data_IF_835007918632
#
_entry.id   IF_835007918632
#
_cell.length_a   1.000
_cell.length_b   1.000
_cell.length_c   1.000
_cell.angle_alpha   90.00
_cell.angle_beta   90.00
_cell.angle_gamma   90.00
#
_symmetry.space_group_name_H-M   'P 1'
#
loop_
_entity.id
_entity.type
_entity.pdbx_description
1 polymer ?
#
# COMPACT_ATOMS: atom_id res chain seq x y z
N UNK A 1 17.59 -7.75 11.91
CA UNK A 1 16.77 -6.06 11.30
C UNK A 1 17.71 -5.90 10.59
N UNK A 2 18.18 -5.33 9.25
CA UNK A 2 18.79 -4.76 8.58
C UNK A 2 18.45 -3.17 8.09
N UNK A 3 19.09 -2.38 8.34
CA UNK A 3 19.29 -0.49 7.79
C UNK A 3 19.32 -0.70 6.36
N UNK A 4 17.96 -0.17 5.24
CA UNK A 4 18.53 0.31 4.18
C UNK A 4 18.38 2.08 4.02
N UNK A 5 19.09 2.28 2.73
CA UNK A 5 18.88 4.04 2.19
C UNK A 5 18.25 3.35 1.28
N UNK A 6 17.46 4.82 1.08
CA UNK A 6 16.68 5.11 0.17
C UNK A 6 16.90 6.47 -0.20
N UNK A 7 16.45 6.77 -1.10
CA UNK A 7 15.79 8.13 -1.69
C UNK A 7 14.54 8.33 -2.40
N UNK A 8 13.48 9.15 -1.65
CA UNK A 8 12.30 9.29 -2.22
C UNK A 8 12.23 10.53 -3.18
N UNK A 9 11.20 10.59 -4.44
CA UNK A 9 11.00 11.27 -5.08
C UNK A 9 9.64 12.09 -4.93
N UNK A 10 9.45 13.26 -4.42
CA UNK A 10 8.61 13.82 -3.46
C UNK A 10 7.62 14.63 -4.83
N UNK A 11 6.20 14.86 -4.58
CA UNK A 11 5.49 15.65 -4.77
C UNK A 11 4.21 16.20 -4.00
N UNK A 12 3.82 17.77 -4.27
CA UNK A 12 3.07 18.03 -3.35
C UNK A 12 3.60 18.46 -2.22
N UNK A 13 4.80 19.14 -1.90
CA UNK A 13 5.88 19.31 -0.43
C UNK A 13 7.04 20.40 -1.25
N UNK A 14 7.37 21.35 -0.33
CA UNK A 14 8.02 22.22 -0.67
C UNK A 14 9.06 22.27 0.28
N UNK A 15 10.04 22.89 0.57
CA UNK A 15 11.48 23.39 1.43
C UNK A 15 10.60 24.16 1.97
N UNK A 16 9.71 25.26 1.61
CA UNK A 16 9.09 26.02 2.41
C UNK A 16 8.34 25.62 3.17
N UNK A 17 7.48 24.34 3.30
CA UNK A 17 6.50 23.84 4.21
C UNK A 17 7.42 23.42 5.71
N UNK A 18 7.82 24.39 6.06
CA UNK A 18 8.51 24.39 7.32
C UNK A 18 8.51 23.32 8.73
N UNK A 19 7.00 23.14 8.91
CA UNK A 19 6.70 22.12 9.45
C UNK A 19 6.51 20.64 9.32
N UNK A 20 6.43 20.51 7.94
CA UNK A 20 6.12 19.77 7.13
C UNK A 20 7.92 18.97 7.36
N UNK A 21 8.60 19.80 6.57
CA UNK A 21 10.22 19.06 6.40
C UNK A 21 10.57 19.23 8.10
N UNK A 22 10.26 19.65 9.26
CA UNK A 22 10.75 19.90 10.82
C UNK A 22 10.30 18.29 10.68
N UNK A 23 9.04 18.21 10.40
CA UNK A 23 8.13 16.77 11.29
C UNK A 23 8.83 15.22 10.65
N UNK A 24 9.28 15.61 9.15
CA UNK A 24 10.04 14.19 8.61
C UNK A 24 11.57 14.37 9.13
N UNK A 25 12.40 15.39 9.43
CA UNK A 25 13.38 15.21 9.91
C UNK A 25 13.83 14.54 11.05
N UNK A 26 12.30 15.52 12.28
CA UNK A 26 12.51 15.13 13.68
C UNK A 26 11.84 13.66 14.18
N UNK A 27 11.24 12.93 13.03
CA UNK A 27 10.51 11.94 13.41
C UNK A 27 11.10 10.71 12.49
N UNK A 28 11.44 11.09 11.84
CA UNK A 28 11.92 9.85 10.30
C UNK A 28 13.61 10.20 10.28
N UNK A 29 14.20 11.03 10.42
CA UNK A 29 15.49 11.27 10.02
C UNK A 29 15.55 11.53 9.52
N UNK A 30 14.41 11.95 8.43
CA UNK A 30 14.74 12.38 6.96
C UNK A 30 15.42 13.66 6.52
N UNK A 31 16.34 13.50 5.24
CA UNK A 31 16.51 14.83 4.82
C UNK A 31 15.99 15.03 3.36
N UNK A 32 14.75 16.11 3.69
CA UNK A 32 14.48 16.55 2.48
C UNK A 32 15.34 17.63 1.82
N UNK A 33 15.15 17.44 0.35
CA UNK A 33 16.26 18.32 -0.49
C UNK A 33 15.42 18.55 -1.60
N UNK A 34 15.63 19.33 -2.39
CA UNK A 34 15.41 19.84 -3.92
C UNK A 34 16.53 19.78 -5.47
N UNK A 35 16.54 18.89 -5.98
CA UNK A 35 17.83 18.69 -7.21
C UNK A 35 17.14 19.27 -8.39
N UNK A 36 17.55 20.20 -9.02
CA UNK A 36 16.60 20.42 -9.92
C UNK A 36 15.48 21.14 -9.89
N UNK A 37 14.81 21.41 -8.82
CA UNK A 37 13.16 22.00 -8.33
C UNK A 37 12.84 20.62 -8.19
N UNK A 38 13.38 19.37 -8.21
CA UNK A 38 12.46 18.18 -8.17
C UNK A 38 12.94 17.94 -6.31
N UNK A 39 11.75 18.09 -5.66
CA UNK A 39 11.72 17.78 -4.01
C UNK A 39 11.84 16.11 -3.64
N UNK A 40 13.22 15.89 -3.14
CA UNK A 40 13.71 14.62 -2.71
C UNK A 40 13.66 14.20 -1.15
N UNK A 41 13.67 13.06 -1.09
CA UNK A 41 13.42 12.42 0.63
C UNK A 41 14.94 11.63 0.68
N UNK A 42 16.06 12.03 1.28
CA UNK A 42 17.29 10.90 2.08
C UNK A 42 16.40 9.93 3.17
N UNK A 43 16.46 8.66 3.58
CA UNK A 43 16.33 8.02 4.83
C UNK A 43 16.38 7.08 4.73
N UNK A 44 17.04 6.62 6.21
CA UNK A 44 17.48 5.05 6.26
C UNK A 44 16.03 4.59 6.74
N UNK A 45 15.67 3.07 6.24
CA UNK A 45 14.41 2.57 7.28
C UNK A 45 15.10 0.72 7.41
N UNK A 46 14.60 0.40 8.51
CA UNK A 46 14.68 -0.95 9.09
C UNK A 46 13.54 -2.37 8.58
N UNK A 47 14.27 -3.08 8.23
CA UNK A 47 13.39 -4.14 7.58
C UNK A 47 13.77 -5.58 7.46
N UNK A 48 13.13 -6.27 7.22
CA UNK A 48 13.38 -8.10 6.95
C UNK A 48 14.19 -7.98 5.44
N UNK A 49 13.74 -7.09 4.85
CA UNK A 49 13.84 -6.76 3.01
C UNK A 49 14.51 -5.43 2.60
N UNK A 50 14.54 -4.61 1.69
CA UNK A 50 14.64 -3.65 1.46
C UNK A 50 12.90 -2.79 1.19
N UNK A 51 12.65 -3.98 0.44
CA UNK A 51 10.97 -3.67 0.46
C UNK A 51 10.14 -3.22 1.67
N UNK A 52 10.20 -4.25 2.22
CA UNK A 52 9.78 -3.87 3.43
C UNK A 52 9.85 -3.01 4.56
N UNK A 53 11.12 -2.31 4.63
CA UNK A 53 11.61 -0.91 5.27
C UNK A 53 11.09 0.07 4.58
N UNK A 54 11.42 0.10 2.73
CA UNK A 54 10.72 1.24 1.90
C UNK A 54 9.13 1.33 2.75
N UNK A 55 8.51 0.15 2.81
CA UNK A 55 7.11 0.44 3.11
C UNK A 55 6.85 1.11 4.25
N UNK A 56 7.85 0.56 5.30
CA UNK A 56 7.49 1.20 6.64
C UNK A 56 7.77 2.89 6.88
N UNK A 57 8.46 3.12 5.86
CA UNK A 57 9.13 4.42 5.92
C UNK A 57 8.18 4.97 5.27
N UNK A 58 7.53 4.65 3.98
CA UNK A 58 6.30 5.32 3.09
C UNK A 58 5.35 5.81 3.99
N UNK A 59 4.61 4.63 4.88
CA UNK A 59 3.65 4.70 6.10
C UNK A 59 4.06 5.80 6.96
N UNK A 60 4.85 5.65 7.56
CA UNK A 60 5.86 6.58 8.82
C UNK A 60 5.29 8.06 8.07
N UNK A 61 6.15 8.35 6.67
CA UNK A 61 5.83 9.36 6.26
C UNK A 61 4.65 10.28 5.73
N UNK A 62 3.80 9.32 5.27
CA UNK A 62 2.37 9.74 5.23
C UNK A 62 1.48 9.93 6.48
N UNK A 63 1.88 9.46 7.63
CA UNK A 63 1.42 9.84 8.94
C UNK A 63 2.07 11.11 9.33
N UNK A 64 3.26 11.31 8.84
CA UNK A 64 3.37 12.77 9.49
C UNK A 64 3.04 13.81 8.58
N UNK A 65 2.79 13.50 7.21
CA UNK A 65 2.65 14.78 6.32
C UNK A 65 1.18 14.16 5.13
N UNK A 66 0.33 13.77 5.51
CA UNK A 66 -0.89 13.48 4.58
C UNK A 66 -0.74 14.29 3.14
N UNK A 67 -0.13 14.98 3.05
CA UNK A 67 -0.54 16.26 1.70
C UNK A 67 0.56 15.73 1.10
N UNK A 68 1.78 15.09 1.46
CA UNK A 68 2.86 14.99 -0.01
C UNK A 68 2.24 13.70 -0.71
N UNK A 69 3.45 13.56 -1.59
CA UNK A 69 3.06 12.48 -2.54
C UNK A 69 4.44 11.70 -2.29
N UNK A 70 4.80 10.54 -1.88
CA UNK A 70 5.59 9.42 -3.19
C UNK A 70 5.68 9.22 -4.17
N UNK A 71 6.35 9.55 -5.09
CA UNK A 71 5.96 9.43 -6.60
C UNK A 71 6.91 8.16 -7.21
N UNK A 72 8.36 8.23 -6.29
CA UNK A 72 9.19 6.46 -7.06
C UNK A 72 10.37 6.71 -5.93
N UNK A 73 11.10 5.81 -6.32
CA UNK A 73 12.54 5.79 -5.66
C UNK A 73 13.21 6.61 -7.08
N UNK A 74 14.06 7.36 -6.32
CA UNK A 74 15.54 8.15 -7.19
C UNK A 74 16.34 6.83 -7.00
N UNK A 75 16.48 6.23 -8.63
CA UNK A 75 17.28 5.59 -9.03
C UNK A 75 18.71 6.24 -9.54
N UNK A 76 19.40 6.61 -7.83
CA UNK A 76 20.92 7.09 -8.70
C UNK A 76 21.71 6.65 -9.55
N UNK A 77 22.11 7.69 -10.53
CA UNK A 77 22.78 7.32 -11.11
C UNK A 77 24.05 7.75 -11.30
N UNK A 78 24.93 6.63 -11.62
CA UNK A 78 26.24 7.52 -11.36
C UNK A 78 27.37 7.38 -12.60
N UNK A 79 27.55 8.40 -13.34
CA UNK A 79 29.10 8.60 -14.58
C UNK A 79 30.51 7.66 -13.41
N UNK A 80 31.42 7.80 -14.28
CA UNK A 80 32.38 7.59 -14.40
C UNK A 80 33.28 8.75 -13.30
N UNK A 81 32.77 9.98 -13.54
CA UNK A 81 33.39 11.28 -13.05
C UNK A 81 32.27 10.86 -10.72
N UNK A 82 31.44 10.58 -11.34
CA UNK A 82 30.64 10.68 -9.55
C UNK A 82 31.53 9.39 -8.97
N UNK A 83 31.39 8.52 -9.63
CA UNK A 83 31.96 6.86 -8.81
C UNK A 83 33.74 7.90 -7.98
N UNK A 84 34.47 8.78 -9.28
CA UNK A 84 35.49 8.27 -9.16
C UNK A 84 35.88 9.58 -7.79
N UNK A 85 34.76 10.16 -7.67
CA UNK A 85 34.70 11.55 -6.26
C UNK A 85 34.00 10.44 -5.25
N UNK A 86 33.16 10.08 -5.38
CA UNK A 86 31.98 8.85 -4.42
C UNK A 86 33.69 8.02 -3.39
N UNK A 87 34.57 7.53 -4.38
CA UNK A 87 35.55 6.17 -4.33
C UNK A 87 36.65 7.17 -3.58
N UNK A 88 36.45 8.03 -3.75
CA UNK A 88 38.08 8.75 -4.03
C UNK A 88 39.44 8.53 -4.96
N UNK A 89 38.87 8.26 -5.91
CA UNK A 89 39.19 7.14 -6.85
C UNK A 89 40.08 8.03 -8.11
N UNK A 90 40.65 8.39 -8.70
CA UNK A 90 40.80 9.21 -10.26
C UNK A 90 40.05 8.08 -11.47
N UNK A 91 39.40 8.95 -11.89
CA UNK A 91 38.53 8.82 -13.34
C UNK A 91 39.35 7.73 -14.50
N UNK A 92 40.65 7.77 -14.13
CA UNK A 92 41.41 6.94 -15.31
C UNK A 92 41.44 5.44 -14.10
N UNK A 93 41.59 5.63 -12.73
CA UNK A 93 41.04 3.98 -12.08
C UNK A 93 39.66 3.73 -12.51
N UNK A 94 38.58 4.24 -12.38
CA UNK A 94 37.59 4.22 -12.57
C UNK A 94 37.10 3.70 -14.04
N UNK A 95 37.68 4.18 -14.99
CA UNK A 95 38.18 3.24 -16.27
C UNK A 95 38.46 2.43 -16.41
N UNK A 96 39.58 2.31 -15.92
CA UNK A 96 40.08 0.80 -15.92
C UNK A 96 39.42 -0.16 -15.08
N UNK A 97 38.69 -0.14 -14.39
CA UNK A 97 37.82 -1.20 -13.52
C UNK A 97 36.43 -1.47 -15.03
N UNK A 98 36.17 -0.22 -15.20
CA UNK A 98 34.70 -0.36 -16.81
C UNK A 98 35.29 -1.33 -17.60
N UNK A 99 36.34 -0.82 -18.09
CA UNK A 99 37.67 -2.12 -19.29
C UNK A 99 37.89 -3.28 -18.66
N UNK A 100 37.70 -3.67 -17.58
CA UNK A 100 37.91 -4.88 -16.66
C UNK A 100 39.29 -5.09 -16.66
N UNK A 101 40.01 -4.33 -16.90
CA UNK A 101 41.55 -4.00 -16.40
C UNK A 101 42.05 -4.62 -15.06
N UNK A 102 41.35 -4.19 -14.03
CA UNK A 102 41.72 -4.53 -12.49
C UNK A 102 40.01 -5.49 -11.79
N UNK A 103 40.64 -5.74 -10.59
CA UNK A 103 39.47 -6.62 -9.88
C UNK A 103 39.52 -7.68 -10.82
N UNK A 104 40.37 -8.84 -10.76
CA UNK A 104 40.73 -10.14 -11.04
C UNK A 104 39.01 -11.16 -10.68
N UNK A 105 38.83 -10.73 -12.62
CA UNK A 105 37.72 -12.33 -12.56
C UNK A 105 36.23 -11.76 -12.10
N UNK A 106 36.15 -10.97 -11.47
CA UNK A 106 34.64 -10.01 -11.39
C UNK A 106 34.43 -8.65 -12.27
N UNK A 107 33.69 -8.99 -13.30
CA UNK A 107 33.13 -8.08 -14.26
C UNK A 107 32.35 -6.51 -13.54
N UNK A 108 32.88 -5.80 -13.84
CA UNK A 108 32.22 -4.68 -13.75
C UNK A 108 30.91 -4.21 -14.15
N UNK A 109 30.09 -3.73 -13.50
CA UNK A 109 28.38 -3.32 -13.30
C UNK A 109 28.05 -3.33 -15.27
N UNK A 110 27.16 -4.03 -15.57
CA UNK A 110 26.69 -3.31 -16.64
C UNK A 110 26.25 -1.81 -16.78
N UNK A 111 26.37 -1.07 -17.61
CA UNK A 111 25.55 0.19 -17.91
C UNK A 111 24.03 0.18 -17.71
N UNK A 112 23.44 0.85 -17.31
CA UNK A 112 22.05 1.29 -17.28
C UNK A 112 21.47 1.56 -18.22
N UNK A 113 22.13 2.67 -18.73
CA UNK A 113 22.06 3.83 -20.13
C UNK A 113 23.44 4.31 -20.20
N UNK A 114 23.26 5.05 -21.91
CA UNK A 114 24.08 6.09 -22.11
C UNK A 114 23.23 7.13 -22.28
N UNK A 115 23.94 8.21 -21.80
CA UNK A 115 23.39 9.62 -21.93
C UNK A 115 24.10 10.64 -22.64
N UNK A 116 24.09 10.73 -24.05
CA UNK A 116 25.13 11.24 -24.98
C UNK A 116 25.67 10.20 -25.60
N UNK A 117 26.98 10.54 -24.97
CA UNK A 117 28.73 9.33 -25.24
C UNK A 117 28.64 9.24 -23.56
N UNK A 118 28.07 9.49 -22.65
CA UNK A 118 28.35 9.01 -21.00
C UNK A 118 27.66 7.83 -21.15
N UNK A 119 28.33 6.68 -20.26
CA UNK A 119 27.97 5.50 -19.59
C UNK A 119 27.23 5.99 -18.58
N UNK A 120 25.99 5.49 -17.60
CA UNK A 120 25.75 5.55 -16.70
C UNK A 120 25.21 4.30 -16.02
N UNK A 121 25.28 4.28 -14.70
CA UNK A 121 24.87 3.01 -13.75
C UNK A 121 24.20 3.45 -12.88
N UNK A 122 23.24 2.15 -11.95
CA UNK A 122 22.91 2.42 -10.90
C UNK A 122 23.87 2.44 -9.58
N UNK A 123 24.04 3.15 -9.08
CA UNK A 123 25.04 2.85 -7.71
C UNK A 123 24.63 2.46 -7.17
N UNK A 124 24.00 1.84 -6.70
CA UNK A 124 23.41 0.23 -5.78
C UNK A 124 24.30 -0.85 -6.39
N UNK A 125 24.48 -1.46 -7.92
CA UNK A 125 25.02 -2.26 -8.80
C UNK A 125 26.67 -1.75 -8.50
N UNK A 126 27.02 -0.33 -8.56
CA UNK A 126 28.38 -0.19 -8.61
C UNK A 126 28.90 -0.29 -7.30
N UNK A 127 27.85 -0.13 -6.33
CA UNK A 127 28.45 -0.43 -4.87
C UNK A 127 29.04 -1.44 -4.59
N UNK A 128 27.44 -2.51 -4.87
CA UNK A 128 28.08 -3.90 -4.33
C UNK A 128 29.39 -4.83 -4.87
N UNK A 129 29.51 -4.42 -6.35
CA UNK A 129 31.02 -4.28 -6.91
C UNK A 129 32.17 -4.04 -6.13
N UNK A 130 32.33 -2.26 -5.89
CA UNK A 130 33.07 -1.91 -4.93
C UNK A 130 33.61 -2.75 -3.88
N UNK A 131 31.76 -3.55 -3.20
CA UNK A 131 32.33 -4.07 -1.52
C UNK A 131 33.65 -5.40 -1.60
N UNK A 132 33.61 -5.72 -3.34
CA UNK A 132 34.81 -6.71 -3.29
C UNK A 132 36.08 -6.30 -3.10
N UNK A 133 36.31 -4.90 -3.08
CA UNK A 133 37.48 -4.11 -3.19
C UNK A 133 37.57 -3.33 -2.00
N UNK A 134 36.33 -3.61 -0.85
CA UNK A 134 36.46 -2.49 0.39
C UNK A 134 36.51 -1.34 -0.28
N UNK A 135 35.70 -0.35 -0.60
CA UNK A 135 35.67 0.52 -1.27
C UNK A 135 34.42 1.17 -1.57
N UNK A 136 33.11 0.40 -0.89
CA UNK A 136 32.14 0.36 -0.79
C UNK A 136 31.68 1.52 0.00
N UNK A 137 30.07 2.05 0.53
CA UNK A 137 30.18 3.22 1.38
C UNK A 137 29.28 2.27 2.47
N UNK A 138 29.33 1.32 2.41
CA UNK A 138 28.87 0.09 3.78
C UNK A 138 27.39 0.42 4.08
N UNK A 139 26.65 0.74 3.10
CA UNK A 139 25.10 1.20 3.09
C UNK A 139 24.44 -0.08 2.28
N UNK A 140 23.18 -0.79 2.91
CA UNK A 140 22.43 -1.40 2.42
C UNK A 140 21.44 -0.81 1.41
N UNK A 141 21.44 -1.05 -0.03
CA UNK A 141 20.84 -0.08 -0.81
C UNK A 141 20.13 -1.00 -1.74
N UNK A 142 18.67 -0.84 -2.01
CA UNK A 142 17.57 -1.65 -2.83
C UNK A 142 18.58 -1.91 -3.80
N UNK A 143 18.16 -3.35 -4.40
CA UNK A 143 18.69 -4.50 -5.43
C UNK A 143 17.75 -3.65 -6.56
N UNK A 144 17.92 -4.34 -8.29
CA UNK A 144 17.17 -3.94 -9.47
C UNK A 144 15.63 -4.35 -8.62
N UNK A 145 15.56 -5.34 -8.44
CA UNK A 145 14.14 -6.08 -8.52
C UNK A 145 13.54 -4.81 -7.25
N UNK A 146 13.86 -5.34 -6.41
CA UNK A 146 13.56 -4.45 -4.90
C UNK A 146 12.91 -3.00 -5.60
N UNK A 147 13.82 -2.27 -5.77
CA UNK A 147 13.51 -1.41 -6.37
C UNK A 147 11.55 -0.96 -7.58
N UNK A 148 11.98 -2.00 -8.45
CA UNK A 148 10.78 -1.82 -9.33
C UNK A 148 9.72 -2.70 -8.40
N UNK A 149 9.83 -3.24 -7.39
CA UNK A 149 8.97 -3.69 -6.62
C UNK A 149 8.33 -2.05 -5.55
N UNK A 150 9.15 -1.70 -5.10
CA UNK A 150 8.95 -0.40 -4.64
C UNK A 150 8.37 0.89 -5.21
N UNK A 151 8.57 0.85 -6.67
CA UNK A 151 8.19 1.64 -7.49
C UNK A 151 6.93 1.22 -7.83
N UNK A 152 6.63 -0.10 -8.10
CA UNK A 152 5.29 -0.32 -8.68
C UNK A 152 4.49 -0.28 -6.99
N UNK A 153 4.92 -0.56 -6.13
CA UNK A 153 3.71 -0.64 -4.87
C UNK A 153 3.52 1.15 -4.76
N UNK A 154 4.50 1.73 -4.80
CA UNK A 154 4.35 3.50 -4.85
C UNK A 154 3.41 3.88 -5.41
N UNK A 155 3.53 3.23 -7.03
CA UNK A 155 2.39 4.14 -7.79
C UNK A 155 0.77 3.29 -7.26
N UNK A 156 0.98 2.15 -6.97
CA UNK A 156 -0.37 1.62 -6.58
C UNK A 156 -0.49 1.86 -4.86
N UNK A 157 0.33 2.64 -4.18
CA UNK A 157 -0.33 3.40 -3.14
C UNK A 157 -0.65 4.33 -2.85
N UNK A 158 -2.10 4.55 -3.30
CA UNK A 158 -2.47 5.23 -2.69
C UNK A 158 -2.77 5.77 -0.96
N UNK A 159 -2.83 6.85 -0.38
CA UNK A 159 -3.21 7.27 0.96
C UNK A 159 -4.64 6.92 1.11
N UNK A 160 -4.97 5.24 1.34
CA UNK A 160 -6.42 5.00 1.25
C UNK A 160 -6.66 5.46 2.90
N UNK A 161 -7.89 6.64 2.82
CA UNK A 161 -8.85 7.11 3.75
C UNK A 161 -9.78 6.34 4.09
N UNK A 162 -9.95 5.76 5.18
CA UNK A 162 -10.81 4.63 5.87
C UNK A 162 -11.67 5.26 6.36
N UNK A 163 -12.95 5.10 6.03
CA UNK A 163 -14.42 5.39 6.95
C UNK A 163 -14.79 3.93 8.04
N UNK A 164 -14.29 3.48 8.69
CA UNK A 164 -14.27 2.05 9.51
C UNK A 164 -15.82 2.66 10.06
N UNK A 165 -16.98 2.00 9.81
CA UNK A 165 -18.15 1.80 10.46
C UNK A 165 -18.71 0.81 11.30
N UNK A 166 -18.81 0.87 12.64
CA UNK A 166 -19.32 0.04 13.32
C UNK A 166 -20.76 -0.20 12.96
N UNK A 167 -21.03 -1.77 12.95
CA UNK A 167 -22.42 -2.28 13.01
C UNK A 167 -23.04 -1.74 14.51
N UNK A 168 -21.91 -2.19 16.07
CA UNK A 168 -22.90 -1.63 16.94
C UNK A 168 -21.56 -1.59 18.13
N UNK A 169 -22.02 -0.79 18.70
CA UNK A 169 -20.49 -0.66 19.67
C UNK A 169 -20.14 -1.49 20.67
N UNK A 170 -20.45 -2.75 20.55
CA UNK A 170 -19.62 -3.87 21.08
C UNK A 170 -18.50 -4.21 21.27
N UNK A 171 -17.73 -5.09 22.47
CA UNK A 171 -16.38 -5.10 22.68
C UNK A 171 -15.64 -6.03 21.64
N UNK A 172 -16.56 -6.57 20.95
CA UNK A 172 -16.03 -7.75 20.10
C UNK A 172 -15.98 -7.14 18.48
N UNK A 173 -16.98 -6.20 17.82
CA UNK A 173 -16.94 -5.55 17.06
C UNK A 173 -15.89 -4.19 16.88
N UNK A 174 -15.20 -3.40 18.20
CA UNK A 174 -14.71 -2.65 18.08
C UNK A 174 -13.71 -3.36 18.11
N UNK A 175 -12.99 -4.47 18.86
CA UNK A 175 -11.93 -5.42 18.48
C UNK A 175 -11.42 -5.85 17.06
N UNK A 176 -12.10 -6.22 16.69
CA UNK A 176 -12.19 -6.58 15.30
C UNK A 176 -12.38 -5.17 14.66
N UNK A 177 -12.57 -4.53 14.29
CA UNK A 177 -12.36 -3.13 13.66
C UNK A 177 -10.86 -2.33 13.74
N UNK A 178 -10.76 -2.52 14.86
CA UNK A 178 -9.01 -2.24 15.49
C UNK A 178 -8.51 -3.36 14.54
N UNK A 179 -8.37 -4.43 14.70
CA UNK A 179 -7.20 -5.46 13.82
C UNK A 179 -7.72 -4.85 12.45
N UNK A 180 -9.15 -4.52 11.82
CA UNK A 180 -9.42 -4.78 10.51
C UNK A 180 -8.44 -3.07 9.86
N UNK A 181 -8.83 -2.09 10.77
CA UNK A 181 -7.81 -1.13 10.66
C UNK A 181 -6.41 -0.63 10.24
N UNK A 182 -5.51 -1.83 11.88
CA UNK A 182 -4.46 -1.67 11.04
C UNK A 182 -3.71 -2.43 10.10
N UNK A 183 -4.71 -3.79 9.53
CA UNK A 183 -4.68 -4.60 8.45
C UNK A 183 -4.77 -3.97 7.03
N UNK A 184 -5.80 -3.14 7.11
CA UNK A 184 -6.46 -2.53 6.02
C UNK A 184 -5.41 -1.44 5.55
N UNK A 185 -4.72 -0.50 6.57
CA UNK A 185 -3.79 0.15 6.58
C UNK A 185 -2.51 -0.36 5.84
N UNK A 186 -1.95 -1.41 6.12
CA UNK A 186 -0.26 -2.46 6.03
C UNK A 186 -0.80 -3.61 5.11
N UNK A 187 -1.78 -3.90 4.82
CA UNK A 187 -1.56 -5.32 4.19
C UNK A 187 -2.09 -4.40 2.63
N UNK A 188 -1.35 -4.87 1.45
CA UNK A 188 -1.40 -5.03 0.03
C UNK A 188 -2.20 -5.00 -0.48
N UNK A 189 -3.03 -6.49 -0.12
CA UNK A 189 -4.03 -7.03 -0.93
C UNK A 189 -5.45 -6.41 -0.99
N UNK A 190 -5.20 -6.02 0.87
CA UNK A 190 -6.33 -4.91 1.27
C UNK A 190 -6.57 -3.99 0.42
N UNK A 191 -5.67 -3.04 0.36
CA UNK A 191 -5.38 -2.05 -0.49
C UNK A 191 -5.90 -2.21 -1.93
N UNK A 192 -5.21 -2.99 -2.45
CA UNK A 192 -5.51 -3.53 -4.15
C UNK A 192 -6.96 -3.73 -4.24
N UNK A 193 -7.85 -4.25 -3.16
CA UNK A 193 -9.07 -4.56 -3.19
C UNK A 193 -10.03 -2.83 -2.70
N UNK A 194 -9.62 -2.68 -2.27
CA UNK A 194 -10.51 -0.93 -2.58
C UNK A 194 -9.76 -0.70 -3.52
N UNK A 195 -8.82 -0.15 -3.95
CA UNK A 195 -8.32 0.02 -5.38
C UNK A 195 -9.56 -0.12 -6.41
N UNK A 196 -9.22 -1.65 -7.03
CA UNK A 196 -10.17 -2.14 -7.76
C UNK A 196 -11.62 -1.97 -7.53
N UNK A 197 -12.67 -1.42 -6.09
CA UNK A 197 -13.74 -1.70 -6.14
C UNK A 197 -14.07 0.02 -6.02
N UNK A 198 -13.58 1.24 -6.28
CA UNK A 198 -13.97 2.51 -6.38
C UNK A 198 -15.59 3.00 -5.79
N UNK A 199 -16.20 1.96 -6.90
CA UNK A 199 -17.49 2.50 -5.85
C UNK A 199 -18.17 2.82 -4.32
N UNK A 200 -17.22 1.98 -3.87
CA UNK A 200 -17.37 2.08 -2.52
C UNK A 200 -16.68 3.43 -1.48
N UNK A 201 -16.11 4.05 -2.31
CA UNK A 201 -16.14 5.49 -1.92
C UNK A 201 -17.42 6.30 -1.66
N UNK A 202 -17.64 7.20 -0.03
CA UNK A 202 -18.22 8.10 -0.54
C UNK A 202 -18.14 9.24 -0.87
N UNK A 203 -18.91 10.15 -0.74
CA UNK A 203 -18.69 11.78 -1.40
C UNK A 203 -17.72 12.40 -0.89
N UNK A 204 -16.88 11.97 0.13
CA UNK A 204 -15.91 12.79 0.72
C UNK A 204 -14.52 12.45 0.32
N UNK A 205 -14.87 11.19 -0.87
CA UNK A 205 -13.20 10.42 -1.27
C UNK A 205 -12.59 9.14 -0.09
N UNK A 206 -13.26 9.08 0.56
CA UNK A 206 -13.20 7.76 1.69
C UNK A 206 -13.69 6.10 1.67
N UNK A 207 -13.15 5.41 1.57
CA UNK A 207 -13.33 3.92 1.11
C UNK A 207 -13.86 3.41 2.87
N UNK A 208 -15.47 3.00 2.54
CA UNK A 208 -16.37 2.87 3.73
C UNK A 208 -16.39 1.64 3.92
N UNK A 209 -15.81 1.44 4.65
CA UNK A 209 -15.73 -0.27 5.36
C UNK A 209 -16.85 -0.71 6.91
N UNK A 210 -17.83 -1.61 6.47
CA UNK A 210 -18.99 -2.00 7.81
C UNK A 210 -18.23 -3.09 8.52
N UNK A 211 -18.32 -2.94 9.77
CA UNK A 211 -17.19 -3.38 10.34
C UNK A 211 -18.30 -4.13 11.20
N UNK A 212 -18.55 -5.62 11.17
CA UNK A 212 -19.53 -6.55 12.13
C UNK A 212 -19.46 -7.62 12.33
N UNK A 213 -19.23 -8.39 13.64
CA UNK A 213 -19.03 -10.06 14.13
C UNK A 213 -20.04 -10.94 13.29
N UNK A 214 -19.57 -11.73 13.10
CA UNK A 214 -19.70 -13.22 12.18
C UNK A 214 -21.40 -13.64 13.29
N UNK A 215 -21.39 -13.33 14.44
CA UNK A 215 -22.34 -13.32 15.21
C UNK A 215 -23.50 -12.78 15.23
N UNK A 216 -23.65 -11.54 14.99
CA UNK A 216 -24.62 -10.43 14.68
C UNK A 216 -25.49 -10.73 13.56
N UNK A 217 -26.82 -10.75 13.86
CA UNK A 217 -27.66 -10.66 13.11
C UNK A 217 -27.76 -10.34 11.50
N UNK A 218 -27.88 -11.17 10.48
CA UNK A 218 -27.89 -10.87 9.40
C UNK A 218 -28.82 -9.59 8.83
N UNK A 219 -29.72 -10.08 9.37
CA UNK A 219 -31.13 -9.05 8.92
C UNK A 219 -30.98 -7.61 9.52
N UNK A 220 -30.16 -7.72 10.74
CA UNK A 220 -29.92 -5.90 11.29
C UNK A 220 -28.99 -5.25 10.45
N UNK A 221 -27.91 -5.90 10.19
CA UNK A 221 -26.43 -5.90 9.32
C UNK A 221 -26.62 -5.36 8.16
N UNK A 222 -27.93 -6.57 7.66
CA UNK A 222 -28.21 -5.77 6.01
C UNK A 222 -29.08 -4.64 5.70
N UNK A 223 -30.27 -4.13 7.13
CA UNK A 223 -31.00 -3.19 7.24
C UNK A 223 -29.63 -1.89 7.31
N UNK A 224 -28.97 -2.12 7.87
CA UNK A 224 -27.92 -0.72 7.98
C UNK A 224 -27.18 -0.86 6.72
N UNK A 225 -26.84 -1.59 6.23
CA UNK A 225 -26.37 -1.90 4.32
C UNK A 225 -27.24 -0.98 3.35
N UNK A 226 -28.55 -1.12 4.00
CA UNK A 226 -29.11 -0.52 3.04
C UNK A 226 -29.39 0.93 2.87
N UNK A 227 -28.94 1.02 4.36
CA UNK A 227 -29.16 3.04 4.19
C UNK A 227 -27.75 3.50 4.06
N UNK A 228 -27.09 3.24 3.31
CA UNK A 228 -26.04 3.94 2.47
C UNK A 228 -25.90 3.65 1.48
N UNK A 229 -26.10 5.44 0.90
CA UNK A 229 -26.37 5.76 -0.85
C UNK A 229 -25.39 5.64 -1.47
N UNK A 230 -24.37 4.45 -1.55
CA UNK A 230 -23.36 4.07 -1.89
C UNK A 230 -22.99 2.33 -2.03
N UNK A 231 -22.42 1.44 -2.47
CA UNK A 231 -21.93 0.82 -2.44
C UNK A 231 -21.11 0.54 -1.00
N UNK A 232 -20.89 -0.50 -0.18
CA UNK A 232 -20.13 -0.60 1.11
C UNK A 232 -19.00 -1.62 1.17
N UNK A 233 -18.18 -1.85 1.62
CA UNK A 233 -17.39 -2.92 2.21
C UNK A 233 -17.86 -3.60 2.99
N UNK A 234 -18.51 -4.64 3.38
CA UNK A 234 -18.27 -5.69 4.37
C UNK A 234 -17.89 -6.33 5.13
N UNK A 235 -17.01 -6.27 6.05
CA UNK A 235 -15.75 -7.01 6.45
C UNK A 235 -16.24 -7.56 7.92
N UNK A 236 -15.36 -8.79 7.84
CA UNK A 236 -15.79 -9.28 9.24
C UNK A 236 -14.22 -10.23 9.54
N UNK A 237 -14.10 -10.97 11.10
CA UNK A 237 -12.96 -11.72 11.05
C UNK A 237 -13.68 -13.15 11.63
N UNK A 238 -13.25 -14.23 10.93
CA UNK A 238 -13.13 -15.75 11.72
C UNK A 238 -11.42 -15.94 11.96
N UNK A 239 -11.50 -16.38 13.03
CA UNK A 239 -10.48 -16.51 13.88
C UNK A 239 -9.10 -15.85 12.76
N UNK A 240 -8.39 -16.05 12.54
CA UNK A 240 -7.37 -15.66 11.63
C UNK A 240 -7.47 -14.88 10.21
N UNK A 241 -8.72 -14.93 9.56
CA UNK A 241 -9.34 -14.74 8.75
C UNK A 241 -10.19 -12.89 8.20
N UNK A 242 -9.55 -12.63 7.86
CA UNK A 242 -10.55 -11.82 6.90
C UNK A 242 -11.50 -11.65 6.20
N UNK A 243 -12.93 -11.91 6.10
CA UNK A 243 -13.85 -12.04 4.96
C UNK A 243 -14.46 -10.68 4.65
N UNK A 244 -14.34 -10.53 3.28
CA UNK A 244 -14.54 -8.74 2.82
C UNK A 244 -15.46 -8.99 1.45
N UNK A 245 -16.18 -8.38 1.67
CA UNK A 245 -17.08 -7.97 0.50
C UNK A 245 -17.78 -6.91 -0.09
N UNK A 246 -17.92 -6.84 -1.15
CA UNK A 246 -18.43 -4.77 -1.85
C UNK A 246 -19.59 -5.46 -2.02
N UNK A 247 -20.76 -5.02 -0.74
CA UNK A 247 -22.15 -4.53 -0.70
C UNK A 247 -22.52 -3.92 -2.12
N UNK A 248 -23.53 -4.04 -2.88
CA UNK A 248 -23.98 -3.28 -4.08
C UNK A 248 -25.27 -3.15 -3.41
N UNK A 249 -26.20 -1.64 -3.96
CA UNK A 249 -27.77 -2.41 -3.79
C UNK A 249 -27.63 -2.51 -5.03
N UNK A 250 -29.03 -3.09 -5.97
CA UNK A 250 -29.19 -3.79 -7.06
C UNK A 250 -30.56 -3.23 -7.12
N UNK A 251 -31.00 -2.53 -8.47
CA UNK A 251 -32.51 -1.46 -8.73
C UNK A 251 -33.38 -2.83 -9.58
N UNK A 252 -32.38 -3.80 -10.56
CA UNK A 252 -33.07 -4.68 -11.35
C UNK A 252 -33.70 -5.82 -10.36
N UNK A 253 -35.39 -5.61 -10.61
CA UNK A 253 -36.14 -6.64 -10.16
C UNK A 253 -35.97 -7.98 -10.74
N UNK A 254 -34.99 -8.44 -11.74
CA UNK A 254 -34.94 -9.55 -12.46
C UNK A 254 -34.03 -11.17 -12.38
N UNK A 255 -33.28 -10.38 -10.98
CA UNK A 255 -32.51 -11.75 -10.26
C UNK A 255 -32.95 -13.05 -9.40
N UNK A 256 -32.71 -14.11 -9.03
CA UNK A 256 -32.99 -15.05 -8.43
C UNK A 256 -32.37 -14.38 -6.88
N UNK A 257 -33.58 -13.94 -5.46
CA UNK A 257 -32.78 -13.68 -5.03
C UNK A 257 -33.20 -14.51 -3.44
N UNK A 258 -32.62 -14.11 -2.62
CA UNK A 258 -32.55 -15.14 -0.93
C UNK A 258 -33.19 -14.20 0.47
N UNK A 259 -34.10 -14.06 0.56
CA UNK A 259 -34.66 -13.59 1.96
C UNK A 259 -34.10 -14.13 3.19
N UNK A 260 -33.53 -12.82 3.67
CA UNK A 260 -32.87 -13.19 4.67
C UNK A 260 -33.67 -13.02 6.21
N UNK A 261 -33.96 -13.98 6.83
CA UNK A 261 -35.10 -14.58 7.59
C UNK A 261 -34.48 -13.98 9.33
N UNK A 262 -35.38 -13.64 10.29
CA UNK A 262 -34.75 -13.37 11.41
C UNK A 262 -34.08 -14.52 12.36
N UNK A 263 -33.03 -14.26 12.73
CA UNK A 263 -32.15 -15.18 13.68
C UNK A 263 -31.32 -15.66 13.01
N UNK A 264 -30.89 -16.01 12.04
CA UNK A 264 -29.88 -15.99 10.63
C UNK A 264 -28.91 -15.01 11.39
N UNK A 265 -27.53 -15.69 11.77
CA UNK A 265 -25.99 -14.71 11.73
C UNK A 265 -25.79 -14.23 10.76
N UNK A 266 -25.28 -13.25 10.62
CA UNK A 266 -23.61 -13.28 9.60
C UNK A 266 -22.97 -14.04 8.96
N UNK A 267 -22.34 -14.71 9.75
CA UNK A 267 -21.73 -16.38 9.49
C UNK A 267 -22.80 -17.28 8.76
N UNK A 268 -23.81 -17.47 9.01
CA UNK A 268 -24.41 -18.12 8.20
C UNK A 268 -24.67 -17.76 6.51
N UNK A 269 -25.04 -16.21 6.66
CA UNK A 269 -25.09 -14.77 5.64
C UNK A 269 -23.81 -15.06 4.66
N UNK A 270 -22.80 -15.19 5.25
CA UNK A 270 -21.70 -15.19 4.08
C UNK A 270 -21.38 -17.07 4.03
N UNK A 271 -21.66 -17.45 4.49
CA UNK A 271 -21.86 -19.28 3.62
C UNK A 271 -22.49 -19.34 2.90
N UNK A 272 -23.66 -18.90 2.74
CA UNK A 272 -25.04 -18.41 1.85
C UNK A 272 -24.21 -17.93 0.60
N UNK A 273 -23.96 -16.57 0.57
CA UNK A 273 -22.73 -16.29 0.16
C UNK A 273 -21.55 -16.45 -1.26
N UNK A 274 -20.71 -17.82 0.00
CA UNK A 274 -19.68 -18.37 -0.70
C UNK A 274 -20.60 -19.67 -1.20
N UNK A 275 -21.55 -20.47 -1.57
CA UNK A 275 -22.77 -21.14 -1.80
C UNK A 275 -23.40 -20.78 -3.33
N UNK A 276 -23.41 -19.51 -3.06
CA UNK A 276 -24.57 -19.33 -4.46
C UNK A 276 -23.59 -17.62 -4.86
N UNK A 277 -22.56 -17.24 -5.15
CA UNK A 277 -21.79 -15.65 -5.57
C UNK A 277 -22.26 -14.90 -6.75
N UNK A 278 -22.85 -14.02 -6.35
CA UNK A 278 -23.38 -12.42 -7.10
C UNK A 278 -24.94 -13.53 -6.92
N UNK A 279 -25.84 -13.93 -5.98
CA UNK A 279 -26.99 -13.65 -5.94
C UNK A 279 -27.86 -12.75 -5.26
N UNK A 280 -28.40 -12.29 -5.08
CA UNK A 280 -29.03 -10.78 -4.64
C UNK A 280 -29.88 -11.48 -3.04
N UNK A 281 -29.92 -10.71 -2.24
CA UNK A 281 -30.30 -10.85 -1.01
C UNK A 281 -31.73 -10.25 -0.55
N UNK A 282 -32.58 -10.10 0.47
CA UNK A 282 -33.67 -9.70 0.62
C UNK A 282 -34.19 -9.56 1.89
N UNK A 283 -35.09 -8.47 2.88
CA UNK A 283 -35.20 -8.40 3.73
C UNK A 283 -36.47 -8.11 3.87
N UNK A 284 -37.59 -8.69 4.46
CA UNK A 284 -38.92 -7.69 4.84
C UNK A 284 -38.84 -6.42 5.42
N UNK A 285 -39.68 -5.50 4.83
CA UNK A 285 -39.87 -4.35 5.25
C UNK A 285 -40.59 -4.20 6.64
N UNK A 286 -40.19 -3.54 7.38
CA UNK A 286 -41.06 -3.49 8.78
C UNK A 286 -42.35 -2.77 8.09
N UNK A 287 -43.60 -2.76 8.22
CA UNK A 287 -44.78 -1.58 8.09
C UNK A 287 -45.45 -1.65 6.86
N UNK A 288 -46.09 -2.90 6.61
CA UNK A 288 -46.94 -3.14 5.62
C UNK A 288 -46.90 -2.74 4.16
N UNK A 289 -45.94 -1.77 3.77
CA UNK A 289 -45.25 -1.40 2.63
C UNK A 289 -44.17 -2.34 1.88
N UNK A 290 -45.08 -3.19 0.66
CA UNK A 290 -44.34 -4.04 0.04
C UNK A 290 -43.20 -3.26 -1.09
N UNK A 291 -42.29 -3.66 -0.25
CA UNK A 291 -40.66 -3.37 -0.86
C UNK A 291 -39.89 -3.92 -0.15
N UNK A 292 -39.06 -4.79 -0.56
CA UNK A 292 -37.71 -5.62 0.05
C UNK A 292 -36.51 -4.83 -0.79
N UNK A 293 -35.82 -3.97 -0.11
CA UNK A 293 -34.23 -4.01 -0.21
C UNK A 293 -33.45 -5.04 -0.92
N UNK A 294 -33.10 -4.89 -2.48
CA UNK A 294 -31.96 -6.10 -2.92
C UNK A 294 -30.53 -5.70 -2.65
N UNK A 295 -29.84 -6.68 -2.10
CA UNK A 295 -28.32 -6.34 -2.34
C UNK A 295 -27.72 -7.66 -2.47
N UNK A 296 -26.83 -7.48 -3.68
CA UNK A 296 -26.14 -8.53 -4.31
C UNK A 296 -24.68 -7.92 -3.10
N UNK A 297 -24.08 -9.41 -2.97
CA UNK A 297 -22.52 -9.25 -2.71
C UNK A 297 -21.39 -9.40 -3.74
N UNK A 298 -20.57 -8.59 -4.20
CA UNK A 298 -19.91 -8.93 -4.99
C UNK A 298 -18.21 -9.15 -4.87
N UNK A 299 -17.38 -9.05 -5.50
CA UNK A 299 -15.84 -9.24 -5.44
C UNK A 299 -15.21 -10.01 -4.32
N UNK A 300 -15.57 -11.24 -3.94
CA UNK A 300 -15.17 -11.48 -2.64
C UNK A 300 -13.52 -11.39 -2.60
N UNK A 301 -13.15 -11.06 -1.15
CA UNK A 301 -11.72 -11.34 -0.42
C UNK A 301 -11.72 -11.95 0.90
N UNK A 302 -10.50 -12.92 0.74
CA UNK A 302 -10.44 -13.47 1.88
C UNK A 302 -8.76 -13.07 2.10
N UNK A 303 -8.40 -13.08 3.60
CA UNK A 303 -7.04 -12.41 3.49
C UNK A 303 -6.83 -13.80 4.68
N UNK A 304 -5.76 -14.24 5.17
CA UNK A 304 -4.47 -14.91 5.92
C UNK A 304 -4.15 -14.11 6.73
N UNK A 305 -4.54 -14.08 8.26
CA UNK A 305 -3.38 -13.05 8.75
C UNK A 305 -3.34 -11.91 9.81
N UNK A 306 -5.15 -12.20 10.21
CA UNK A 306 -5.78 -10.81 10.74
C UNK A 306 -5.16 -11.54 12.38
#
# INVERSE_FOLDING_TARGET
MYEYEFVFVLDGISLDDHDAVRSLSENLGALVSTFHGVPRMSVSGEGKSAVAAAFAVVKRAYELVPSMRIVRLDRDMVGVSDIAELTGRTRQNVTQWVHGQRHDGVPFPRPETVVGRSLAWLWPEVNEWLRGLDLDDGLNWPTRDEMTEIDWGLRNFRAIRLNLVLHSDGADVRRIARHLAEHARTNPEFIRYLLVNPQVCDAGGKYTVFVCSPRNEAVEVFRRLDSFPHPVVLATVSGKRIHAFVMEGDEDEGGETTELVPGMTVRDWLGMIALSPGRGFTVARRGGTAGAATIAARSPMDLVGA
#
